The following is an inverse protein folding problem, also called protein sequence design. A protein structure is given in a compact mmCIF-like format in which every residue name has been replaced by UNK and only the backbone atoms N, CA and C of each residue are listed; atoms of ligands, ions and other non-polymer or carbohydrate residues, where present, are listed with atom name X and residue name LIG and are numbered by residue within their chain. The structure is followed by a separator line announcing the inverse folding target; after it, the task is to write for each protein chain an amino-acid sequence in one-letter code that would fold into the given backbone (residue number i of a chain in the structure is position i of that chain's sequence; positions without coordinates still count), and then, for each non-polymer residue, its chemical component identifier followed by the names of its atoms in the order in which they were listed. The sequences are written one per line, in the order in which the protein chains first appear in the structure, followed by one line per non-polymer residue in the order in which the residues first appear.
data_IF_699583734409
#
_entry.id   IF_699583734409
#
_cell.length_a   1.000
_cell.length_b   1.000
_cell.length_c   1.000
_cell.angle_alpha   90.00
_cell.angle_beta   90.00
_cell.angle_gamma   90.00
#
_symmetry.space_group_name_H-M   'P 1'
#
loop_
_entity.id
_entity.type
_entity.pdbx_description
1 polymer ?
#
# COMPACT_ATOMS: atom_id res chain seq x y z
N UNK A 1 14.23 -9.11 6.64
CA UNK A 1 13.24 -9.03 7.40
C UNK A 1 13.14 -10.19 7.75
N UNK A 2 12.60 -10.05 9.49
CA UNK A 2 12.28 -11.06 10.11
C UNK A 2 11.32 -12.31 10.25
N UNK A 3 11.37 -13.49 10.84
CA UNK A 3 9.87 -14.12 10.75
C UNK A 3 8.69 -13.46 11.85
N UNK A 4 9.25 -12.97 13.07
CA UNK A 4 8.59 -12.35 14.16
C UNK A 4 8.12 -11.00 14.33
N UNK A 5 6.89 -10.96 14.44
CA UNK A 5 6.11 -9.86 14.49
C UNK A 5 7.05 -8.54 15.11
N UNK A 6 8.06 -7.81 15.04
CA UNK A 6 8.76 -7.14 15.88
C UNK A 6 8.79 -5.55 15.67
N UNK A 7 7.56 -5.50 14.72
CA UNK A 7 7.03 -4.28 14.35
C UNK A 7 5.82 -3.47 14.56
N UNK A 8 5.62 -2.27 14.59
CA UNK A 8 4.35 -1.76 14.98
C UNK A 8 3.99 -0.21 13.78
N UNK A 9 3.05 -0.11 13.87
CA UNK A 9 1.89 1.20 13.13
C UNK A 9 2.60 2.33 14.22
N UNK A 10 2.55 3.40 14.01
CA UNK A 10 3.41 4.77 14.56
C UNK A 10 2.26 5.81 14.32
N UNK A 11 1.86 6.66 15.02
CA UNK A 11 1.04 8.32 14.37
C UNK A 11 2.47 9.06 15.22
N UNK A 12 2.79 9.61 14.15
CA UNK A 12 3.05 11.31 14.55
C UNK A 12 2.16 11.97 14.43
N UNK A 13 1.76 12.84 15.46
CA UNK A 13 0.51 13.73 15.80
C UNK A 13 1.56 15.30 15.89
N UNK A 14 0.82 16.22 15.83
CA UNK A 14 1.07 17.95 15.36
C UNK A 14 1.86 18.16 16.11
N UNK A 15 1.71 17.43 17.54
CA UNK A 15 2.98 18.05 18.40
C UNK A 15 3.98 17.45 18.64
N UNK A 16 4.65 16.75 17.46
CA UNK A 16 5.39 15.99 17.90
C UNK A 16 5.79 14.84 18.43
N UNK A 17 4.25 14.31 19.52
CA UNK A 17 4.30 13.43 20.29
C UNK A 17 4.03 12.10 19.10
N UNK A 18 4.70 11.08 19.79
CA UNK A 18 4.77 9.59 19.04
C UNK A 18 3.98 8.79 19.77
N UNK A 19 3.06 7.83 19.20
CA UNK A 19 2.03 7.22 19.42
C UNK A 19 2.36 5.76 18.84
N UNK A 20 2.03 4.64 19.48
CA UNK A 20 1.73 3.42 19.24
C UNK A 20 0.31 3.01 18.83
N UNK A 21 -0.30 2.98 17.46
CA UNK A 21 -1.44 2.47 17.23
C UNK A 21 -1.63 1.20 16.88
N UNK A 22 -0.41 0.46 16.85
CA UNK A 22 -0.66 -1.25 16.34
C UNK A 22 0.27 -1.77 16.88
N UNK A 23 0.86 -2.74 17.85
CA UNK A 23 1.93 -3.77 17.85
C UNK A 23 1.81 -5.11 16.43
N UNK A 24 2.66 -5.83 17.04
CA UNK A 24 2.26 -7.42 16.68
C UNK A 24 2.43 -7.00 14.66
N UNK A 25 3.15 -6.16 13.82
CA UNK A 25 2.92 -6.54 12.77
C UNK A 25 4.36 -6.85 12.26
N UNK A 26 4.24 -7.41 11.13
CA UNK A 26 5.41 -8.61 10.58
C UNK A 26 6.33 -7.13 9.06
N UNK A 27 5.09 -6.48 8.65
CA UNK A 27 5.63 -5.59 6.79
C UNK A 27 4.68 -4.60 7.17
N UNK A 28 4.43 -3.76 8.48
CA UNK A 28 3.37 -2.86 8.01
C UNK A 28 3.24 -2.12 6.42
N UNK A 29 2.29 -1.77 5.36
CA UNK A 29 1.72 -1.45 4.37
C UNK A 29 0.81 -0.88 3.95
N UNK A 30 0.37 -0.52 3.02
CA UNK A 30 -0.47 0.31 2.22
C UNK A 30 -1.46 1.13 3.42
N UNK A 31 -0.88 2.13 4.27
CA UNK A 31 -1.32 2.67 5.07
C UNK A 31 -2.14 3.88 4.11
N UNK A 32 -3.54 4.20 3.75
CA UNK A 32 -4.47 5.30 3.49
C UNK A 32 -5.60 5.77 4.14
N UNK A 33 -6.05 6.58 3.85
CA UNK A 33 -7.47 6.88 4.32
C UNK A 33 -8.45 7.21 3.35
N UNK A 34 -9.79 6.25 4.09
CA UNK A 34 -10.69 6.53 2.48
C UNK A 34 -11.51 8.00 3.08
N UNK A 35 -12.31 8.21 2.48
CA UNK A 35 -13.30 9.99 2.26
C UNK A 35 -13.76 9.46 3.65
N UNK A 36 -14.41 8.34 3.97
CA UNK A 36 -15.20 8.54 5.19
C UNK A 36 -14.55 8.52 6.62
N UNK A 37 -13.20 8.48 6.18
CA UNK A 37 -12.40 8.54 8.06
C UNK A 37 -12.06 7.43 8.29
N UNK A 38 -12.03 6.24 7.01
CA UNK A 38 -11.43 4.87 7.88
C UNK A 38 -10.38 4.94 7.57
N UNK A 39 -9.35 4.00 7.85
CA UNK A 39 -8.01 3.53 7.39
C UNK A 39 -7.46 2.26 6.85
N UNK A 40 -6.85 2.43 5.74
CA UNK A 40 -6.61 1.09 5.17
C UNK A 40 -4.99 0.41 6.03
N UNK A 41 -4.92 -0.54 5.70
CA UNK A 41 -3.72 -1.03 5.87
C UNK A 41 -3.41 -2.27 5.86
N UNK A 42 -2.33 -2.83 5.57
CA UNK A 42 -1.71 -4.54 5.35
C UNK A 42 -0.43 -4.80 6.04
N UNK A 43 -0.68 -5.96 6.28
CA UNK A 43 0.54 -6.87 6.87
C UNK A 43 1.18 -7.74 6.36
N UNK A 44 1.16 -7.70 4.58
CA UNK A 44 1.64 -9.00 3.72
C UNK A 44 3.35 -9.92 4.72
N UNK A 45 2.46 -10.89 5.57
CA UNK A 45 3.80 -11.70 5.92
C UNK A 45 4.50 -12.28 4.66
N UNK A 46 5.54 -12.03 4.91
CA UNK A 46 7.02 -12.96 4.16
C UNK A 46 6.69 -14.11 4.31
N UNK A 47 6.49 -15.69 3.33
CA UNK A 47 6.25 -16.42 3.72
C UNK A 47 7.36 -16.73 4.32
N UNK A 48 6.92 -17.13 5.54
CA UNK A 48 7.97 -18.44 6.37
C UNK A 48 8.40 -19.75 5.42
N UNK A 49 9.51 -19.88 5.38
CA UNK A 49 9.84 -21.42 4.66
C UNK A 49 9.47 -22.13 5.61
N UNK A 50 8.90 -22.12 7.14
CA UNK A 50 8.48 -23.07 7.49
C UNK A 50 6.56 -22.81 7.40
N UNK A 51 5.95 -23.88 7.27
CA UNK A 51 4.63 -24.53 7.09
C UNK A 51 4.02 -24.08 8.26
N UNK A 52 4.44 -24.06 9.57
CA UNK A 52 3.70 -24.15 10.62
C UNK A 52 3.69 -22.04 10.98
N UNK A 53 4.56 -21.46 10.42
CA UNK A 53 4.23 -20.25 10.92
C UNK A 53 3.50 -18.82 10.15
N UNK A 54 2.60 -20.13 8.73
CA UNK A 54 1.84 -19.43 7.93
C UNK A 54 0.59 -19.34 8.86
N UNK A 55 0.57 -17.80 9.39
CA UNK A 55 -0.81 -17.89 9.57
C UNK A 55 -1.69 -17.43 8.65
N UNK A 56 -2.80 -18.05 9.54
CA UNK A 56 -3.89 -17.67 8.48
C UNK A 56 -4.72 -16.29 8.31
N UNK A 57 -4.54 -15.64 7.35
CA UNK A 57 -4.79 -14.42 7.24
C UNK A 57 -4.14 -13.69 6.72
N UNK A 58 -4.37 -13.37 5.62
CA UNK A 58 -3.96 -13.56 4.00
C UNK A 58 -2.77 -12.81 3.74
N UNK A 59 -1.51 -12.74 3.69
CA UNK A 59 -0.11 -12.01 3.00
C UNK A 59 -0.54 -11.31 2.00
N UNK A 60 -1.76 -11.23 1.28
CA UNK A 60 -3.00 -10.53 0.28
C UNK A 60 -4.22 -9.76 0.55
N UNK A 61 -4.61 -9.92 2.46
CA UNK A 61 -5.48 -9.01 2.72
C UNK A 61 -4.81 -8.14 2.70
N UNK A 62 -5.69 -6.88 2.20
CA UNK A 62 -5.80 -5.16 2.70
C UNK A 62 -7.36 -5.20 3.49
N UNK A 63 -6.61 -4.58 5.07
CA UNK A 63 -7.94 -4.53 5.98
C UNK A 63 -8.17 -2.69 6.15
N UNK A 64 -9.00 -3.03 6.80
CA UNK A 64 -10.01 -1.64 6.91
C UNK A 64 -10.52 -1.34 8.31
N UNK A 65 -10.50 0.11 8.84
CA UNK A 65 -10.35 0.07 10.20
C UNK A 65 -11.55 1.24 9.96
N UNK A 66 -13.10 1.29 9.31
CA UNK A 66 -13.75 2.11 9.11
C UNK A 66 -14.20 3.54 10.08
N UNK A 67 -13.77 3.09 11.79
CA UNK A 67 -14.24 3.78 12.54
C UNK A 67 -12.80 5.21 13.16
N UNK A 68 -11.85 4.66 11.98
CA UNK A 68 -10.49 5.19 12.35
C UNK A 68 -10.94 6.98 12.85
N UNK A 69 -11.46 7.69 11.82
CA UNK A 69 -11.16 9.03 12.43
C UNK A 69 -12.52 9.77 12.87
N UNK A 70 -13.63 8.87 13.28
CA UNK A 70 -14.80 8.73 14.06
C UNK A 70 -14.63 8.93 15.30
N UNK A 71 -13.28 7.71 16.10
CA UNK A 71 -13.14 7.68 16.96
C UNK A 71 -11.75 8.40 17.87
N UNK A 72 -11.21 7.85 18.34
CA UNK A 72 -9.74 8.35 18.62
C UNK A 72 -8.59 8.64 17.96
N UNK A 73 -8.91 8.37 16.64
CA UNK A 73 -7.97 7.85 15.71
C UNK A 73 -7.00 6.89 16.64
N UNK A 74 -7.36 5.28 17.20
CA UNK A 74 -6.77 4.40 17.74
C UNK A 74 -6.97 3.40 16.32
N UNK A 75 -5.89 2.38 16.49
CA UNK A 75 -6.46 1.07 15.80
C UNK A 75 -6.60 0.22 17.00
N UNK A 76 -7.74 0.35 18.00
CA UNK A 76 -7.75 -0.72 19.09
C UNK A 76 -8.69 -1.80 18.93
N UNK A 77 -9.74 -0.94 17.76
CA UNK A 77 -10.93 -2.66 17.34
C UNK A 77 -9.88 -3.08 16.40
N UNK A 78 -10.49 -4.55 15.78
CA UNK A 78 -10.62 -5.05 14.98
C UNK A 78 -10.64 -4.80 13.73
N UNK A 79 -9.69 -4.89 12.93
CA UNK A 79 -9.88 -4.26 11.42
C UNK A 79 -10.49 -5.17 10.60
N UNK A 80 -11.80 -4.71 10.15
CA UNK A 80 -12.64 -5.89 9.07
C UNK A 80 -11.60 -6.18 8.08
N UNK A 81 -11.69 -7.20 6.64
CA UNK A 81 -10.85 -7.52 6.05
C UNK A 81 -11.79 -6.97 4.67
N UNK A 82 -11.05 -6.06 3.91
CA UNK A 82 -11.79 -4.93 2.62
C UNK A 82 -11.89 -6.16 1.29
N UNK A 83 -10.41 -6.46 1.22
CA UNK A 83 -9.99 -7.36 -0.21
C UNK A 83 -8.80 -8.10 -0.03
N UNK A 84 -9.15 -9.46 -1.34
CA UNK A 84 -7.95 -9.85 -1.24
C UNK A 84 -6.59 -9.29 -2.27
N UNK A 85 -5.95 -8.84 -2.33
CA UNK A 85 -5.28 -8.97 -3.83
C UNK A 85 -4.78 -10.15 -4.55
N UNK A 86 -4.34 -9.59 -6.15
CA UNK A 86 -3.92 -11.28 -6.39
C UNK A 86 -2.39 -11.06 -6.37
N UNK A 87 -2.08 -10.48 -5.92
CA UNK A 87 -0.24 -9.87 -5.56
C UNK A 87 -0.08 -9.46 -3.91
N UNK A 88 0.73 -9.54 -3.71
CA UNK A 88 1.12 -8.79 -2.05
C UNK A 88 0.61 -7.43 -1.75
N UNK A 89 -0.21 -6.43 -1.04
CA UNK A 89 -0.59 -5.62 -1.68
C UNK A 89 1.07 -4.65 -0.62
N UNK A 90 1.19 -3.68 -1.90
CA UNK A 90 2.26 -2.97 -0.76
C UNK A 90 1.58 -1.36 -1.03
N UNK A 91 2.24 -0.41 -1.55
CA UNK A 91 2.15 0.93 -1.03
C UNK A 91 0.11 1.40 -1.96
N UNK A 92 -0.66 1.98 -1.23
CA UNK A 92 -2.09 2.04 -1.44
C UNK A 92 -2.42 3.53 -0.95
N UNK A 93 -3.13 4.12 -2.22
CA UNK A 93 -3.89 5.90 -2.29
C UNK A 93 -5.76 5.39 -2.44
N UNK A 94 -6.45 6.26 -2.29
CA UNK A 94 -7.74 6.43 -2.72
C UNK A 94 -7.73 7.84 -3.93
N UNK A 95 -8.68 7.29 -4.39
CA UNK A 95 -8.75 8.16 -5.49
C UNK A 95 -10.46 9.54 -5.24
N UNK A 96 -10.70 10.37 -6.19
CA UNK A 96 -11.58 11.42 -4.85
C UNK A 96 -12.69 11.27 -5.62
N UNK A 97 -12.77 9.28 -6.12
CA UNK A 97 -14.25 8.98 -5.70
C UNK A 97 -14.32 7.57 -5.03
N UNK A 98 -13.26 8.20 -4.23
CA UNK A 98 -13.44 7.23 -2.82
C UNK A 98 -12.75 5.41 -3.49
N UNK A 99 -12.32 5.65 -4.36
CA UNK A 99 -11.71 3.88 -4.65
C UNK A 99 -10.01 3.84 -4.24
N UNK A 100 -9.88 2.93 -3.65
CA UNK A 100 -8.52 2.22 -3.28
C UNK A 100 -7.87 1.78 -4.27
N UNK A 101 -6.93 2.38 -4.57
CA UNK A 101 -6.02 2.09 -5.54
C UNK A 101 -4.51 1.00 -4.91
N UNK A 102 -4.16 -0.26 -4.83
CA UNK A 102 -3.43 -0.80 -4.38
C UNK A 102 -2.05 -1.05 -5.58
N UNK A 103 -0.96 -0.89 -5.04
CA UNK A 103 0.01 -1.34 -5.76
C UNK A 103 0.49 -3.25 -5.55
N UNK A 104 0.29 -4.19 -6.30
CA UNK A 104 0.42 -5.43 -5.91
C UNK A 104 1.75 -6.38 -6.07
N UNK A 105 2.40 -6.05 -5.31
CA UNK A 105 3.93 -6.66 -5.71
C UNK A 105 3.82 -8.19 -5.73
N UNK A 106 4.45 -8.27 -6.79
CA UNK A 106 4.58 -9.62 -7.45
C UNK A 106 3.32 -9.78 -8.99
N UNK A 107 2.34 -8.83 -8.86
CA UNK A 107 1.07 -9.26 -9.57
C UNK A 107 1.70 -8.39 -10.54
N UNK A 108 2.41 -7.48 -10.83
CA UNK A 108 2.87 -6.76 -11.99
C UNK A 108 1.55 -5.82 -12.39
N UNK A 109 0.92 -5.57 -11.54
CA UNK A 109 -0.77 -4.64 -11.37
C UNK A 109 -0.61 -3.29 -10.63
N UNK A 110 -1.11 -2.48 -10.59
CA UNK A 110 -2.07 -1.96 -9.68
C UNK A 110 -3.45 -1.97 -10.20
N UNK A 111 -4.17 -2.02 -8.64
CA UNK A 111 -5.91 -2.65 -8.81
C UNK A 111 -6.50 -1.46 -8.56
N UNK A 112 -7.59 -1.10 -8.72
CA UNK A 112 -8.40 0.24 -8.13
C UNK A 112 -9.76 -0.85 -7.81
N UNK A 113 -10.31 -0.76 -6.80
CA UNK A 113 -11.18 -1.53 -5.79
C UNK A 113 -12.19 -0.05 -5.02
N UNK A 114 -13.57 -0.27 -5.63
CA UNK A 114 -14.94 0.10 -5.01
C UNK A 114 -14.91 0.46 -3.66
N UNK A 115 -15.07 1.16 -3.15
CA UNK A 115 -15.73 1.70 -1.69
C UNK A 115 -16.61 -0.42 -1.25
N UNK A 116 -16.88 -0.45 -2.01
CA UNK A 116 -17.57 -2.18 -1.38
C UNK A 116 -16.63 -2.77 -1.93
N UNK A 117 -15.53 -3.24 -2.20
CA UNK A 117 -14.80 -3.83 -2.49
C UNK A 117 -14.42 -4.80 -3.89
N UNK A 118 -15.39 -4.59 -4.86
CA UNK A 118 -15.48 -4.40 -5.67
C UNK A 118 -14.30 -3.80 -6.69
N UNK A 119 -13.56 -5.03 -7.36
CA UNK A 119 -12.46 -4.39 -8.65
C UNK A 119 -12.93 -3.94 -9.93
N UNK A 120 -12.81 -2.36 -9.81
CA UNK A 120 -13.42 -1.84 -10.49
C UNK A 120 -12.19 -1.77 -12.22
N UNK A 121 -10.94 -1.17 -11.72
CA UNK A 121 -9.91 -1.28 -12.92
C UNK A 121 -8.52 -2.17 -12.57
N UNK A 122 -7.43 -2.00 -13.29
CA UNK A 122 -6.84 -2.89 -13.21
C UNK A 122 -5.60 -1.84 -14.16
N UNK A 123 -4.23 -1.54 -13.58
CA UNK A 123 -3.17 -1.10 -14.45
C UNK A 123 -2.75 -2.25 -14.90
N UNK A 124 -2.11 -2.50 -15.83
CA UNK A 124 -0.93 -3.81 -15.84
C UNK A 124 0.21 -3.04 -16.35
N UNK A 125 1.56 -2.98 -15.18
CA UNK A 125 2.89 -2.48 -15.51
C UNK A 125 3.79 -3.46 -16.41
N UNK A 126 4.97 -2.89 -16.82
CA UNK A 126 5.21 -4.62 -17.46
C UNK A 126 6.59 -4.55 -16.71
N UNK A 127 6.65 -4.92 -15.47
CA UNK A 127 6.97 -5.24 -14.38
C UNK A 127 6.60 -5.85 -13.43
N UNK A 128 7.32 -6.71 -12.48
CA UNK A 128 6.40 -7.76 -11.42
C UNK A 128 6.21 -6.88 -10.28
N UNK A 129 6.99 -6.60 -9.58
CA UNK A 129 7.17 -5.42 -8.41
C UNK A 129 6.77 -4.24 -8.28
N UNK A 130 5.51 -4.15 -8.71
CA UNK A 130 4.89 -2.87 -8.29
C UNK A 130 5.07 -2.63 -6.66
N UNK A 131 5.34 -1.47 -6.61
CA UNK A 131 5.85 -0.90 -5.10
C UNK A 131 4.95 -0.07 -4.42
N UNK A 132 4.45 0.93 -4.92
CA UNK A 132 3.62 2.31 -4.91
C UNK A 132 2.99 3.12 -6.11
N UNK A 133 1.78 3.60 -5.53
CA UNK A 133 1.19 4.79 -6.64
C UNK A 133 0.87 5.76 -6.20
N UNK A 134 0.90 7.36 -6.98
CA UNK A 134 0.16 8.23 -6.48
C UNK A 134 0.08 8.95 -7.86
N UNK A 135 -0.84 9.49 -7.12
CA UNK A 135 -1.59 10.82 -8.18
C UNK A 135 -0.89 11.93 -8.23
N UNK A 136 -0.53 12.71 -9.91
CA UNK A 136 0.05 13.43 -9.53
C UNK A 136 0.05 13.90 -11.31
N UNK A 137 0.16 15.37 -11.41
CA UNK A 137 0.13 16.15 -12.70
C UNK A 137 -0.61 16.82 -12.11
N UNK A 138 -0.99 18.42 -13.00
CA UNK A 138 -1.49 19.56 -12.59
C UNK A 138 -2.87 19.59 -11.99
N UNK A 139 -3.85 18.05 -12.34
CA UNK A 139 -4.85 18.04 -12.40
C UNK A 139 -5.51 16.86 -11.62
N UNK A 140 -4.33 16.17 -11.40
CA UNK A 140 -3.64 15.18 -10.65
C UNK A 140 -4.59 13.61 -11.01
N UNK A 141 -4.56 13.94 -12.86
CA UNK A 141 -5.18 12.39 -13.15
C UNK A 141 -3.98 11.56 -13.76
N UNK A 142 -2.81 11.71 -13.80
CA UNK A 142 -1.80 11.15 -13.68
C UNK A 142 -1.11 9.94 -12.39
N UNK A 143 -1.16 9.38 -12.57
CA UNK A 143 -1.10 7.82 -11.78
C UNK A 143 0.68 7.39 -12.08
N UNK A 144 1.17 7.76 -11.39
CA UNK A 144 2.90 7.15 -10.96
C UNK A 144 3.10 5.93 -10.53
N UNK A 145 3.92 5.42 -10.74
CA UNK A 145 4.07 3.87 -10.10
C UNK A 145 5.73 3.55 -10.00
N UNK A 146 5.70 3.23 -8.76
CA UNK A 146 7.25 2.46 -8.35
C UNK A 146 7.43 1.19 -8.71
N UNK A 147 8.78 0.48 -8.81
CA UNK A 147 9.12 -0.47 -8.96
C UNK A 147 9.56 -0.93 -8.04
N UNK A 148 10.45 -2.38 -7.93
CA UNK A 148 11.65 -2.39 -7.29
C UNK A 148 12.67 -3.56 -7.76
N UNK A 149 13.70 -3.20 -8.22
CA UNK A 149 14.55 -3.92 -8.97
C UNK A 149 15.64 -5.42 -8.13
N UNK A 150 15.54 -4.99 -6.78
CA UNK A 150 16.30 -6.40 -6.02
C UNK A 150 15.56 -7.56 -6.39
N UNK A 151 14.30 -7.10 -6.79
CA UNK A 151 13.51 -8.61 -6.52
C UNK A 151 13.36 -9.32 -7.64
N UNK A 152 13.55 -8.27 -9.01
CA UNK A 152 13.68 -8.48 -10.53
C UNK A 152 15.25 -9.40 -10.28
N UNK A 153 15.99 -8.89 -10.00
CA UNK A 153 17.53 -9.89 -9.74
C UNK A 153 17.34 -10.74 -8.80
N UNK A 154 16.58 -11.00 -7.87
CA UNK A 154 16.51 -12.21 -6.83
C UNK A 154 15.59 -13.54 -7.08
N UNK A 155 14.39 -12.98 -8.27
CA UNK A 155 13.73 -13.69 -8.32
C UNK A 155 13.09 -14.09 -9.37
N UNK A 156 13.41 -13.22 -10.25
CA UNK A 156 13.17 -13.53 -12.05
C UNK A 156 14.37 -14.36 -12.36
N UNK A 157 13.73 -14.98 -13.23
CA UNK A 157 14.84 -15.87 -14.20
C UNK A 157 15.69 -15.06 -14.68
N UNK A 158 17.11 -15.48 -15.66
CA UNK A 158 18.08 -15.00 -16.30
C UNK A 158 17.08 -14.35 -17.64
N UNK A 159 16.42 -15.27 -17.97
CA UNK A 159 15.69 -14.98 -18.88
C UNK A 159 15.01 -13.97 -19.10
N UNK A 160 13.52 -14.06 -18.28
CA UNK A 160 12.86 -12.98 -17.90
C UNK A 160 13.32 -11.73 -17.74
N UNK A 161 14.42 -11.21 -16.97
CA UNK A 161 15.36 -10.40 -16.86
C UNK A 161 15.95 -9.68 -17.59
N UNK A 162 16.45 -10.37 -18.58
CA UNK A 162 17.40 -9.98 -20.05
C UNK A 162 15.95 -9.83 -21.24
N UNK A 163 14.84 -9.93 -21.06
CA UNK A 163 13.58 -9.69 -21.56
C UNK A 163 12.81 -8.04 -21.32
N UNK A 164 13.41 -7.84 -20.07
CA UNK A 164 12.70 -6.52 -19.98
C UNK A 164 14.00 -5.17 -20.52
N UNK A 165 13.11 -4.27 -20.76
CA UNK A 165 13.73 -3.24 -21.59
C UNK A 165 14.82 -2.56 -20.17
N UNK A 166 15.72 -1.75 -20.40
CA UNK A 166 17.00 -1.13 -19.77
C UNK A 166 15.88 0.11 -19.08
N UNK A 167 15.98 0.09 -18.02
CA UNK A 167 15.56 1.11 -16.70
C UNK A 167 14.41 0.20 -16.08
N UNK A 168 13.74 -0.42 -16.82
CA UNK A 168 12.12 -1.10 -16.02
C UNK A 168 11.94 -1.79 -14.96
N UNK A 169 13.36 -2.40 -14.51
CA UNK A 169 13.39 -3.22 -12.98
C UNK A 169 14.21 -1.86 -12.26
N UNK A 170 12.61 -1.74 -11.10
CA UNK A 170 13.31 -0.55 -10.40
C UNK A 170 12.37 0.92 -10.98
N UNK A 171 12.48 0.67 -12.15
CA UNK A 171 12.00 2.40 -12.44
C UNK A 171 10.60 2.88 -12.32
N UNK A 172 10.17 4.01 -12.79
CA UNK A 172 8.94 4.78 -12.47
C UNK A 172 8.23 4.89 -13.79
N UNK A 173 6.97 4.60 -13.62
CA UNK A 173 6.20 4.64 -14.89
C UNK A 173 4.53 5.52 -14.76
N UNK A 174 4.07 6.35 -15.51
CA UNK A 174 3.07 6.98 -15.38
C UNK A 174 2.40 6.54 -16.69
N UNK A 175 0.74 6.60 -16.16
CA UNK A 175 -0.19 6.19 -16.72
C UNK A 175 -1.18 7.68 -16.74
N UNK A 176 -1.50 7.96 -17.52
CA UNK A 176 -2.76 8.84 -17.72
C UNK A 176 -4.12 8.69 -17.62
N UNK A 177 -5.46 8.73 -16.54
CA UNK A 177 -6.58 8.11 -15.97
C UNK A 177 -7.72 9.00 -16.54
N UNK A 178 -8.53 7.97 -16.60
CA UNK A 178 -10.21 9.03 -16.28
C UNK A 178 -10.29 9.42 -15.27
N UNK A 179 -9.91 9.16 -14.20
CA UNK A 179 -10.57 9.14 -12.73
C UNK A 179 -8.70 10.55 -12.35
N UNK A 180 -9.54 10.99 -11.38
CA UNK A 180 -8.53 12.04 -10.51
C UNK A 180 -8.25 11.32 -8.89
N UNK A 181 -6.57 12.11 -8.47
CA UNK A 181 -6.47 11.98 -6.96
C UNK A 181 -6.89 12.76 -6.13
N UNK A 182 -6.03 12.54 -5.03
CA UNK A 182 -6.51 13.57 -4.27
C UNK A 182 -5.10 14.56 -4.23
N UNK A 183 -5.07 15.46 -3.51
CA UNK A 183 -4.09 16.52 -2.94
C UNK A 183 -3.30 15.83 -1.46
N UNK A 184 -2.15 15.61 -1.54
CA UNK A 184 -1.04 15.15 -0.48
C UNK A 184 -1.49 16.22 0.39
N UNK A 185 -1.67 15.06 1.88
CA UNK A 185 -2.14 16.34 2.89
C UNK A 185 -0.20 16.38 3.23
N UNK A 186 -0.28 18.00 3.49
CA UNK A 186 1.04 17.19 4.73
C UNK A 186 1.29 17.73 5.92
N UNK A 187 2.18 17.47 6.77
CA UNK A 187 2.34 17.27 7.76
C UNK A 187 2.39 18.25 8.44
N UNK A 188 1.28 18.55 9.54
CA UNK A 188 0.87 19.70 10.11
C UNK A 188 1.66 20.03 11.82
N UNK A 189 3.19 19.70 11.91
CA UNK A 189 3.73 19.58 12.74
C UNK A 189 4.08 21.17 13.01
N UNK A 190 3.81 21.63 14.26
CA UNK A 190 4.34 23.40 14.53
C UNK A 190 5.95 22.48 15.46
N UNK A 191 6.77 23.64 15.36
CA UNK A 191 7.94 23.45 15.74
C UNK A 191 7.72 24.95 17.14
N UNK A 192 7.20 24.31 18.49
CA UNK A 192 6.67 25.40 19.33
C UNK A 192 7.72 25.72 20.56
N UNK A 193 8.88 26.27 19.27
CA UNK A 193 10.44 26.78 19.81
C UNK A 193 11.15 27.33 19.28
N UNK A 194 10.05 28.92 18.63
CA UNK A 194 10.29 29.58 18.12
C UNK A 194 10.34 30.64 18.91
#
# INVERSE_FOLDING_TARGET
KGADPVSAIYRLNADLSVEVLRGGVQCGNSICFSLAGGMFFADPAFESSKAEDRRQGSASTIWHFPGYAAGDGSCSLSPEPFVEAAGRPDGSIVDAEGCLWNAEFGGGRVARYRPDGTLDMVVTVPVRYATCAAFGGPDLRTLYITDASVFANQRLSRKHREELPEGYAGGLFSVRLPVRGLPEAKFAGQNSGG
#
